data_IF_441578093491
#
_entry.id   IF_441578093491
#
_cell.length_a   1.000
_cell.length_b   1.000
_cell.length_c   1.000
_cell.angle_alpha   90.00
_cell.angle_beta   90.00
_cell.angle_gamma   90.00
#
_symmetry.space_group_name_H-M   'P 1'
#
loop_
_entity.id
_entity.type
_entity.pdbx_description
1 polymer ?
#
# COMPACT_ATOMS: atom_id res chain seq x y z
N UNK A 1 -40.82 42.73 4.80
CA UNK A 1 -39.53 41.93 4.15
C UNK A 1 -38.51 41.17 5.19
N UNK A 2 -38.91 40.17 5.17
CA UNK A 2 -37.77 39.30 6.05
C UNK A 2 -36.60 39.03 5.44
N UNK A 3 -35.69 39.86 5.63
CA UNK A 3 -34.38 39.86 5.95
C UNK A 3 -33.31 38.61 6.65
N UNK A 4 -33.36 37.55 5.53
CA UNK A 4 -32.50 36.22 5.85
C UNK A 4 -31.45 36.69 6.25
N UNK A 5 -30.94 36.62 7.16
CA UNK A 5 -29.52 36.47 8.03
C UNK A 5 -28.74 35.37 7.21
N UNK A 6 -27.65 36.02 6.88
CA UNK A 6 -26.54 35.34 5.88
C UNK A 6 -26.35 33.78 6.77
N UNK A 7 -26.54 32.75 6.42
CA UNK A 7 -26.18 31.44 6.78
C UNK A 7 -24.44 31.80 7.10
N UNK A 8 -23.80 31.42 8.49
CA UNK A 8 -22.23 31.67 8.53
C UNK A 8 -21.34 30.76 7.79
N UNK A 9 -21.57 29.43 7.16
CA UNK A 9 -21.44 28.95 5.85
C UNK A 9 -21.21 29.42 4.75
N UNK A 10 -21.96 29.87 4.03
CA UNK A 10 -21.93 31.06 2.62
C UNK A 10 -21.36 32.13 2.84
N UNK A 11 -20.89 33.05 4.00
CA UNK A 11 -19.90 34.14 4.35
C UNK A 11 -18.34 33.09 4.47
N UNK A 12 -18.00 32.18 4.56
CA UNK A 12 -16.59 31.68 4.20
C UNK A 12 -16.42 30.90 3.65
N UNK A 13 -17.79 30.01 2.29
CA UNK A 13 -17.58 29.71 1.40
C UNK A 13 -16.99 30.78 0.25
N UNK A 14 -17.50 32.17 0.39
CA UNK A 14 -16.94 33.55 -0.38
C UNK A 14 -15.58 33.68 0.15
N UNK A 15 -14.89 34.05 1.27
CA UNK A 15 -13.60 33.62 1.71
C UNK A 15 -12.59 32.41 0.83
N UNK A 16 -13.23 31.42 0.80
CA UNK A 16 -12.69 30.11 0.44
C UNK A 16 -12.35 30.50 -0.71
N UNK A 17 -13.38 31.48 -2.04
CA UNK A 17 -12.77 32.00 -3.43
C UNK A 17 -11.63 32.84 -3.37
N UNK A 18 -11.48 33.68 -2.39
CA UNK A 18 -10.77 34.99 -2.86
C UNK A 18 -8.81 34.68 -1.71
N UNK A 19 -8.63 33.36 -1.38
CA UNK A 19 -7.79 33.48 -1.28
C UNK A 19 -7.01 32.09 -1.71
N UNK A 20 -5.80 32.16 -2.97
CA UNK A 20 -4.83 31.55 -3.28
C UNK A 20 -4.15 31.35 -1.88
N UNK A 21 -2.89 30.02 -2.27
CA UNK A 21 -2.20 29.56 -1.11
C UNK A 21 -1.30 30.27 -0.14
N UNK A 22 -0.93 31.38 -0.52
CA UNK A 22 0.19 32.22 -0.44
C UNK A 22 -0.11 33.98 -0.20
N UNK A 23 -1.22 33.99 0.90
CA UNK A 23 -1.47 35.45 1.70
C UNK A 23 -0.61 35.70 2.69
N UNK A 24 0.72 36.26 2.98
CA UNK A 24 0.75 36.49 4.34
C UNK A 24 0.14 37.68 5.27
N UNK A 25 -0.19 37.35 5.95
CA UNK A 25 -1.63 37.93 6.63
C UNK A 25 -2.63 37.26 6.81
N UNK A 26 -2.77 36.22 6.66
CA UNK A 26 -4.04 35.47 6.95
C UNK A 26 -4.20 35.07 8.72
N UNK A 27 -5.48 35.51 9.03
CA UNK A 27 -5.64 35.40 10.31
C UNK A 27 -5.53 34.03 11.45
N UNK A 28 -4.76 34.03 12.24
CA UNK A 28 -4.39 32.51 12.76
C UNK A 28 -5.75 31.33 13.13
N UNK A 29 -7.03 32.33 13.49
CA UNK A 29 -8.28 31.67 13.47
C UNK A 29 -9.01 31.23 12.90
N UNK A 30 -8.58 31.50 11.30
CA UNK A 30 -9.56 31.38 9.91
C UNK A 30 -8.68 30.18 9.44
N UNK A 31 -7.12 30.04 9.59
CA UNK A 31 -6.49 29.13 9.52
C UNK A 31 -6.95 28.04 9.93
N UNK A 32 -7.27 28.11 11.59
CA UNK A 32 -7.19 26.74 12.77
C UNK A 32 -8.69 26.70 12.04
N UNK A 33 -9.81 27.03 11.68
CA UNK A 33 -11.04 26.72 11.07
C UNK A 33 -10.48 25.77 9.47
N UNK A 34 -10.31 26.48 8.59
CA UNK A 34 -9.84 25.67 7.29
C UNK A 34 -8.76 24.57 7.81
N UNK A 35 -7.86 24.13 8.81
CA UNK A 35 -6.92 23.37 8.56
C UNK A 35 -8.10 22.27 9.39
N UNK A 36 -9.11 22.38 10.38
CA UNK A 36 -9.92 21.48 10.55
C UNK A 36 -11.22 21.03 9.30
N UNK A 37 -11.93 21.95 8.54
CA UNK A 37 -12.26 21.46 7.19
C UNK A 37 -11.47 20.65 6.49
N UNK A 38 -10.25 21.07 6.29
CA UNK A 38 -9.33 20.28 5.21
C UNK A 38 -9.11 18.62 6.31
N UNK A 39 -8.96 18.30 7.48
CA UNK A 39 -8.87 17.17 8.02
C UNK A 39 -10.14 16.51 7.93
N UNK A 40 -11.21 17.15 8.20
CA UNK A 40 -12.81 16.68 8.19
C UNK A 40 -12.90 16.61 6.72
N UNK A 41 -12.21 16.73 6.07
CA UNK A 41 -11.89 15.86 4.10
C UNK A 41 -11.32 15.26 4.06
N UNK A 42 -10.55 14.84 4.62
CA UNK A 42 -9.76 13.80 4.33
C UNK A 42 -9.75 12.57 5.04
N UNK A 43 -10.66 13.06 6.21
CA UNK A 43 -11.07 11.67 7.11
C UNK A 43 -12.58 11.07 6.37
N UNK A 44 -13.27 12.10 5.44
CA UNK A 44 -14.25 11.62 5.15
C UNK A 44 -13.71 10.62 3.84
N UNK A 45 -12.56 10.48 3.44
CA UNK A 45 -12.13 9.98 2.20
C UNK A 45 -10.93 8.80 2.70
N UNK A 46 -11.21 8.64 3.92
CA UNK A 46 -10.14 7.84 4.55
C UNK A 46 -10.77 6.07 4.88
N UNK A 47 -11.59 6.28 4.78
CA UNK A 47 -12.89 5.43 5.14
C UNK A 47 -12.42 3.77 4.74
N UNK A 48 -11.96 3.51 3.63
CA UNK A 48 -11.66 2.38 3.27
C UNK A 48 -10.84 0.91 3.67
N UNK A 49 -9.41 1.97 3.92
CA UNK A 49 -8.33 1.77 4.69
C UNK A 49 -7.61 2.71 5.66
N UNK A 50 -7.63 2.30 6.52
CA UNK A 50 -6.71 3.34 7.95
C UNK A 50 -4.67 3.27 8.03
N UNK A 51 -4.36 2.53 6.77
CA UNK A 51 -2.77 2.61 6.68
C UNK A 51 -2.57 2.56 4.82
N UNK A 52 -3.44 2.92 4.18
CA UNK A 52 -3.61 3.03 2.69
C UNK A 52 -3.54 4.51 2.52
N UNK A 53 -2.89 5.52 1.72
CA UNK A 53 -2.88 6.90 1.07
C UNK A 53 -3.83 6.21 -0.30
N UNK A 54 -3.06 5.50 -0.95
CA UNK A 54 -3.63 4.63 -2.36
C UNK A 54 -4.80 4.73 -2.37
N UNK A 55 -6.05 4.31 -1.33
CA UNK A 55 -7.45 4.25 -1.08
C UNK A 55 -8.10 5.12 -0.68
N UNK A 56 -7.26 6.44 -0.47
CA UNK A 56 -7.29 8.27 -0.40
C UNK A 56 -7.87 8.39 -1.72
N UNK A 57 -6.75 8.23 -2.03
CA UNK A 57 -6.98 8.41 -4.25
C UNK A 57 -7.89 7.26 -4.28
N UNK A 58 -8.26 6.52 -4.08
CA UNK A 58 -9.52 5.58 -5.32
C UNK A 58 -10.86 6.43 -4.47
N UNK A 59 -11.13 6.29 -2.96
CA UNK A 59 -12.18 6.74 -2.68
C UNK A 59 -12.85 8.61 -3.11
N UNK A 60 -11.33 9.74 -3.26
CA UNK A 60 -12.19 11.11 -3.89
C UNK A 60 -12.30 10.69 -5.56
N UNK A 61 -11.51 9.53 -6.21
CA UNK A 61 -11.90 9.91 -7.70
C UNK A 61 -13.42 8.91 -7.40
N UNK A 62 -13.38 7.81 -7.38
CA UNK A 62 -14.84 7.19 -6.86
C UNK A 62 -15.83 8.03 -6.33
N UNK A 63 -15.95 9.37 -5.66
CA UNK A 63 -16.71 10.26 -5.08
C UNK A 63 -16.81 11.08 -5.94
N UNK A 64 -16.09 12.06 -6.86
CA UNK A 64 -16.09 12.70 -8.40
C UNK A 64 -16.98 12.23 -9.35
N UNK A 65 -16.76 10.64 -9.47
CA UNK A 65 -17.69 10.03 -10.63
C UNK A 65 -19.32 10.18 -10.21
N UNK A 66 -19.58 10.41 -8.82
CA UNK A 66 -21.03 10.29 -8.41
C UNK A 66 -21.62 11.95 -8.26
N UNK A 67 -20.60 13.08 -8.38
CA UNK A 67 -21.01 14.60 -8.20
C UNK A 67 -21.53 15.16 -9.83
N UNK A 68 -22.67 15.59 -9.64
CA UNK A 68 -22.96 16.16 -10.91
C UNK A 68 -22.34 17.16 -11.48
N UNK A 69 -22.51 17.61 -12.43
CA UNK A 69 -21.66 18.53 -13.44
C UNK A 69 -21.55 19.67 -12.89
N UNK A 70 -22.50 20.64 -12.81
CA UNK A 70 -22.77 21.31 -11.74
C UNK A 70 -22.27 21.99 -10.86
N UNK A 71 -22.30 20.99 -9.91
CA UNK A 71 -21.99 20.64 -8.95
C UNK A 71 -20.15 20.50 -8.72
N UNK A 72 -19.38 20.41 -9.19
CA UNK A 72 -18.31 19.45 -9.63
C UNK A 72 -16.93 20.61 -9.23
N UNK A 73 -17.22 21.94 -8.87
CA UNK A 73 -16.37 22.75 -8.68
C UNK A 73 -16.53 23.37 -7.23
N UNK A 74 -17.40 22.97 -6.78
CA UNK A 74 -17.98 23.59 -5.64
C UNK A 74 -17.75 22.10 -4.35
N UNK A 75 -17.55 21.24 -5.01
CA UNK A 75 -16.98 19.72 -4.35
C UNK A 75 -15.46 19.89 -4.71
N UNK A 76 -14.76 20.25 -5.05
CA UNK A 76 -13.28 20.62 -5.68
C UNK A 76 -12.80 21.64 -4.47
N UNK A 77 -13.65 22.49 -3.97
CA UNK A 77 -13.31 23.39 -3.07
C UNK A 77 -13.01 22.93 -2.04
N UNK A 78 -14.76 22.92 -1.36
CA UNK A 78 -14.94 22.09 -0.36
C UNK A 78 -13.56 21.47 -0.14
N UNK A 79 -13.42 20.64 -0.82
CA UNK A 79 -12.31 19.15 -0.57
C UNK A 79 -10.99 19.58 -0.84
N UNK A 80 -10.63 20.85 -1.28
CA UNK A 80 -9.01 20.96 -1.12
C UNK A 80 -8.93 20.38 -2.29
N UNK A 81 -9.11 20.29 -3.55
CA UNK A 81 -8.94 19.26 -4.66
C UNK A 81 -8.36 19.86 -6.31
N UNK A 82 -7.76 19.81 -6.22
CA UNK A 82 -7.28 20.54 -7.91
C UNK A 82 -8.33 19.66 -9.04
N UNK A 83 -8.91 20.82 -9.56
CA UNK A 83 -9.74 20.21 -10.59
C UNK A 83 -9.88 20.05 -11.73
N UNK A 84 -8.09 20.62 -12.44
CA UNK A 84 -7.94 20.53 -13.67
C UNK A 84 -6.92 18.41 -14.06
N UNK A 85 -6.65 18.81 -12.92
CA UNK A 85 -5.92 17.08 -12.23
C UNK A 85 -7.32 16.38 -12.43
N UNK A 86 -8.19 16.57 -11.33
CA UNK A 86 -9.18 15.58 -11.27
C UNK A 86 -9.94 15.39 -12.97
N UNK A 87 -10.08 16.57 -13.44
CA UNK A 87 -10.79 16.29 -15.13
C UNK A 87 -9.61 15.08 -15.83
N UNK A 88 -8.34 15.47 -15.73
CA UNK A 88 -7.07 14.84 -16.85
C UNK A 88 -7.33 13.37 -15.55
N UNK A 89 -7.48 13.23 -14.89
CA UNK A 89 -7.71 11.60 -14.02
C UNK A 89 -9.18 10.90 -15.02
N UNK A 90 -9.87 11.74 -14.92
CA UNK A 90 -11.60 11.52 -15.66
C UNK A 90 -10.88 11.19 -17.30
N UNK A 91 -10.37 11.88 -18.02
CA UNK A 91 -9.97 11.90 -19.09
C UNK A 91 -9.32 10.36 -19.22
N UNK A 92 -8.13 10.07 -18.76
CA UNK A 92 -7.04 8.92 -18.48
C UNK A 92 -8.02 7.81 -17.91
N UNK A 93 -8.65 7.64 -17.01
CA UNK A 93 -9.53 7.10 -16.81
C UNK A 93 -10.44 6.00 -18.20
N UNK A 94 -10.95 6.73 -19.03
CA UNK A 94 -11.82 6.56 -20.09
C UNK A 94 -10.72 5.93 -21.28
N UNK A 95 -9.92 6.50 -21.26
CA UNK A 95 -8.77 6.56 -22.27
C UNK A 95 -8.35 4.56 -21.93
N UNK A 96 -8.35 4.61 -20.38
CA UNK A 96 -7.43 3.04 -20.10
C UNK A 96 -8.69 2.18 -20.42
N UNK A 97 -9.93 2.62 -20.67
CA UNK A 97 -11.06 1.71 -20.30
C UNK A 97 -11.46 1.41 -21.72
N UNK A 98 -11.24 2.21 -22.74
CA UNK A 98 -11.03 2.20 -24.06
C UNK A 98 -10.12 1.06 -24.74
N UNK A 99 -8.69 1.37 -24.42
CA UNK A 99 -7.70 0.58 -24.97
C UNK A 99 -7.77 -0.87 -23.74
N UNK A 100 -8.67 -1.05 -23.02
CA UNK A 100 -9.26 -2.25 -22.26
C UNK A 100 -9.94 -3.00 -23.35
N UNK A 101 -10.53 -2.43 -23.19
CA UNK A 101 -12.03 -3.11 -23.79
C UNK A 101 -11.80 -3.23 -25.60
N UNK A 102 -11.28 -2.53 -26.14
CA UNK A 102 -10.67 -2.94 -27.59
C UNK A 102 -9.72 -4.05 -27.99
N UNK A 103 -9.19 -3.96 -27.03
CA UNK A 103 -7.49 -5.58 -26.56
C UNK A 103 -8.86 -7.05 -26.37
N UNK A 104 -9.71 -6.45 -25.37
CA UNK A 104 -10.50 -7.86 -24.77
C UNK A 104 -11.97 -8.12 -25.69
N UNK A 105 -12.31 -7.22 -26.12
CA UNK A 105 -13.71 -7.69 -27.41
C UNK A 105 -13.02 -7.89 -28.87
N UNK A 106 -13.92 -9.33 -28.81
CA UNK A 106 -13.64 -10.44 -30.11
C UNK A 106 -14.19 -9.89 -31.04
N UNK A 107 -15.21 -8.66 -30.95
CA UNK A 107 -16.04 -8.36 -31.80
C UNK A 107 -15.81 -6.92 -32.48
N UNK A 108 -15.47 -6.12 -33.53
CA UNK A 108 -14.97 -4.88 -34.04
C UNK A 108 -16.08 -4.36 -33.92
N UNK A 109 -16.87 -3.92 -32.33
CA UNK A 109 -17.75 -2.94 -32.44
C UNK A 109 -17.21 -1.81 -31.71
N UNK A 110 -17.66 -0.30 -31.80
CA UNK A 110 -16.96 0.96 -31.86
C UNK A 110 -16.76 0.84 -30.70
N UNK A 111 -16.11 1.24 -29.48
CA UNK A 111 -16.07 1.11 -28.16
C UNK A 111 -16.15 2.41 -27.83
N UNK A 112 -17.30 3.24 -27.09
CA UNK A 112 -17.25 4.36 -26.80
C UNK A 112 -17.57 3.91 -25.44
N UNK A 113 -16.73 4.73 -24.41
CA UNK A 113 -16.46 5.04 -22.84
C UNK A 113 -17.48 6.26 -22.45
N UNK A 114 -18.57 5.95 -21.53
CA UNK A 114 -19.46 7.29 -21.14
C UNK A 114 -19.21 7.22 -19.33
N UNK A 115 -19.19 8.42 -19.15
CA UNK A 115 -19.15 8.84 -17.40
C UNK A 115 -19.79 8.04 -16.72
N UNK A 116 -20.85 6.97 -17.30
CA UNK A 116 -21.55 5.77 -16.73
C UNK A 116 -21.08 4.68 -16.41
N UNK A 117 -20.01 4.32 -17.34
CA UNK A 117 -19.07 3.36 -16.86
C UNK A 117 -17.88 3.65 -16.60
N UNK A 118 -17.87 4.78 -15.72
CA UNK A 118 -16.72 4.83 -14.23
C UNK A 118 -17.35 4.57 -13.03
N UNK A 119 -18.66 4.91 -13.09
CA UNK A 119 -19.36 4.60 -11.51
C UNK A 119 -19.09 3.45 -10.85
N UNK A 120 -18.31 3.04 -10.00
CA UNK A 120 -17.70 1.97 -8.72
C UNK A 120 -18.31 1.73 -7.53
N UNK A 121 -18.92 0.97 -7.50
CA UNK A 121 -19.68 0.60 -6.16
C UNK A 121 -18.23 0.41 -4.97
N UNK A 122 -18.26 0.99 -3.65
CA UNK A 122 -17.26 0.70 -2.83
C UNK A 122 -16.72 -0.82 -2.97
N UNK A 123 -15.50 -0.83 -2.75
CA UNK A 123 -14.88 -2.13 -2.54
C UNK A 123 -14.96 -2.98 -1.56
N UNK A 124 -14.98 -3.75 -1.43
CA UNK A 124 -15.50 -4.97 -0.38
C UNK A 124 -14.15 -5.38 0.02
N UNK A 125 -13.95 -5.69 1.46
CA UNK A 125 -12.84 -6.46 2.48
C UNK A 125 -11.89 -6.62 1.44
N UNK A 126 -12.41 -7.84 1.37
CA UNK A 126 -11.58 -8.90 0.01
C UNK A 126 -10.90 -8.54 -1.22
N UNK A 127 -11.85 -7.42 -1.87
CA UNK A 127 -11.09 -6.67 -2.63
C UNK A 127 -10.13 -5.85 -2.78
N UNK A 128 -10.15 -4.76 -1.00
CA UNK A 128 -9.18 -4.39 -0.74
C UNK A 128 -8.27 -4.74 -0.62
N UNK A 129 -7.69 -5.95 -0.04
CA UNK A 129 -6.72 -7.20 0.04
C UNK A 129 -6.10 -7.52 -1.10
N UNK A 130 -7.45 -7.71 -2.02
CA UNK A 130 -6.48 -7.97 -3.47
C UNK A 130 -6.11 -6.68 -4.24
N UNK A 131 -6.48 -5.65 -4.03
CA UNK A 131 -6.15 -4.76 -4.51
C UNK A 131 -4.45 -3.99 -3.99
N UNK A 132 -4.35 -4.39 -2.61
CA UNK A 132 -2.91 -4.11 -2.04
C UNK A 132 -2.05 -4.94 -2.36
N UNK A 133 -2.75 -6.57 -2.72
CA UNK A 133 -1.64 -7.42 -3.82
C UNK A 133 -1.38 -7.26 -5.09
N UNK A 134 -2.25 -6.73 -5.88
CA UNK A 134 -2.30 -6.19 -7.29
C UNK A 134 -1.20 -4.91 -7.53
N UNK A 135 -1.34 -4.12 -6.07
CA UNK A 135 -0.53 -2.29 -5.99
C UNK A 135 1.27 -3.40 -5.88
N UNK A 136 1.27 -4.27 -5.24
CA UNK A 136 2.41 -5.28 -4.72
C UNK A 136 2.74 -5.53 -5.86
N UNK A 137 2.43 -5.91 -7.10
CA UNK A 137 2.56 -6.71 -8.66
C UNK A 137 4.06 -5.55 -8.64
N UNK A 138 2.90 -4.16 -9.29
CA UNK A 138 3.78 -3.37 -9.58
C UNK A 138 4.90 -2.28 -8.92
N UNK A 139 4.83 -2.52 -7.68
CA UNK A 139 6.15 -2.08 -6.59
C UNK A 139 6.64 -3.22 -5.80
N UNK A 140 6.68 -4.30 -6.30
CA UNK A 140 7.19 -5.56 -5.81
C UNK A 140 8.62 -5.18 -4.78
N UNK A 141 9.59 -4.27 -5.48
CA UNK A 141 10.92 -3.55 -5.13
C UNK A 141 10.74 -2.67 -4.48
N UNK A 142 9.92 -1.84 -4.32
CA UNK A 142 9.64 -0.75 -3.24
C UNK A 142 8.46 -1.10 -2.23
N UNK A 143 9.22 -1.76 -1.20
CA UNK A 143 8.91 -2.50 -0.38
C UNK A 143 9.96 -1.89 0.87
N UNK A 144 9.57 -1.27 2.23
CA UNK A 144 10.36 -0.80 3.13
C UNK A 144 9.83 -1.74 4.25
N UNK A 145 10.70 -2.02 5.55
CA UNK A 145 10.34 -2.51 6.56
C UNK A 145 10.67 -1.74 7.60
N UNK A 146 10.04 -1.81 8.58
CA UNK A 146 10.26 -1.05 9.86
C UNK A 146 11.13 -1.44 10.61
N UNK A 147 11.88 -0.11 10.84
CA UNK A 147 13.35 -0.94 11.04
C UNK A 147 13.79 -1.59 12.23
N UNK A 148 13.06 -1.91 13.24
CA UNK A 148 13.32 -2.24 14.66
C UNK A 148 12.99 -3.78 14.27
N UNK A 149 12.36 -4.29 13.55
CA UNK A 149 12.13 -5.74 12.90
C UNK A 149 13.74 -6.44 12.27
N UNK A 150 14.77 -5.40 11.74
CA UNK A 150 15.72 -5.64 11.69
C UNK A 150 17.00 -5.29 12.19
N UNK A 151 17.10 -4.05 13.33
CA UNK A 151 17.97 -3.21 13.70
C UNK A 151 17.36 -2.43 14.95
N UNK A 152 17.08 -3.00 15.63
CA UNK A 152 16.32 -2.45 16.99
C UNK A 152 17.33 -1.49 17.70
N UNK A 153 18.24 -1.69 18.05
CA UNK A 153 19.38 -1.11 18.56
C UNK A 153 19.48 0.39 17.92
N UNK A 154 19.53 0.55 16.40
CA UNK A 154 19.60 1.23 16.13
C UNK A 154 18.32 2.40 15.50
N UNK A 155 17.62 1.84 15.35
CA UNK A 155 16.35 2.32 15.49
C UNK A 155 15.63 2.96 16.49
N UNK A 156 15.71 2.71 17.72
CA UNK A 156 15.66 3.21 19.29
C UNK A 156 13.73 3.64 18.72
N UNK A 157 13.15 2.99 18.47
CA UNK A 157 11.51 3.19 18.25
C UNK A 157 11.18 2.40 20.26
N UNK A 158 10.35 3.72 20.18
CA UNK A 158 9.52 3.65 21.77
C UNK A 158 8.31 3.49 21.10
N UNK A 159 7.22 3.55 22.65
CA UNK A 159 6.05 3.57 22.26
C UNK A 159 5.41 5.27 21.92
N UNK A 160 6.24 6.09 22.67
CA UNK A 160 6.20 7.65 22.51
C UNK A 160 7.14 8.12 20.85
N UNK A 161 7.34 7.49 20.15
CA UNK A 161 7.98 7.82 18.88
C UNK A 161 7.35 8.36 18.03
N UNK A 162 6.83 9.31 17.48
CA UNK A 162 6.09 9.83 16.71
C UNK A 162 6.18 9.46 15.07
N UNK A 163 4.92 9.15 14.71
CA UNK A 163 4.67 8.03 13.14
C UNK A 163 6.10 8.90 12.14
N UNK A 164 6.01 10.26 12.40
CA UNK A 164 7.03 10.70 10.74
C UNK A 164 8.45 10.88 11.34
N UNK A 165 8.31 9.84 12.54
CA UNK A 165 9.81 9.80 13.11
C UNK A 165 10.63 7.95 13.21
N UNK A 166 9.62 7.42 13.21
CA UNK A 166 9.98 5.65 12.94
C UNK A 166 10.23 5.63 11.75
N UNK A 167 11.61 5.01 11.87
CA UNK A 167 12.27 4.68 10.19
C UNK A 167 12.10 3.55 9.97
N UNK A 168 11.55 3.26 9.04
CA UNK A 168 11.69 2.06 7.51
C UNK A 168 13.24 1.97 6.92
N UNK A 169 13.01 0.52 6.44
CA UNK A 169 14.33 0.49 5.34
C UNK A 169 13.86 -0.20 4.30
N UNK A 170 14.34 0.33 3.06
CA UNK A 170 13.93 -0.17 1.60
C UNK A 170 14.97 -1.48 1.61
N UNK A 171 13.62 -2.50 0.80
CA UNK A 171 14.67 -3.85 0.15
C UNK A 171 15.43 -3.02 -0.84
N UNK A 172 16.67 -4.05 -0.85
CA UNK A 172 17.59 -4.06 -1.74
C UNK A 172 18.55 -2.77 -1.11
N UNK A 173 18.46 -1.31 -0.53
CA UNK A 173 18.82 -0.44 -0.21
C UNK A 173 20.78 -1.24 0.38
N UNK A 174 21.59 -0.50 0.06
CA UNK A 174 22.58 -0.60 -0.36
C UNK A 174 23.09 -0.03 1.18
N UNK A 175 23.64 -1.04 2.35
CA UNK A 175 24.29 -1.21 3.38
C UNK A 175 25.70 -0.17 3.24
N UNK A 176 25.68 1.01 3.98
CA UNK A 176 26.31 1.95 4.12
C UNK A 176 27.08 1.17 5.92
N UNK A 177 28.03 1.87 6.45
CA UNK A 177 28.68 1.65 8.00
C UNK A 177 27.51 1.77 9.10
N UNK A 178 27.01 2.87 8.90
CA UNK A 178 25.39 3.36 9.67
C UNK A 178 24.54 3.13 8.81
N UNK A 179 23.58 1.99 9.50
CA UNK A 179 22.38 2.02 9.06
C UNK A 179 20.83 2.72 9.35
N UNK A 180 21.48 3.71 9.81
CA UNK A 180 20.35 4.99 10.01
C UNK A 180 20.63 5.90 8.39
N UNK A 181 21.88 5.88 7.72
CA UNK A 181 21.66 6.26 5.97
C UNK A 181 20.58 6.02 5.12
N UNK A 182 20.39 4.57 5.45
CA UNK A 182 19.38 4.04 4.79
C UNK A 182 18.26 3.80 5.47
N UNK A 183 18.07 4.87 6.17
CA UNK A 183 16.42 4.87 7.31
C UNK A 183 15.85 6.04 6.35
N UNK A 184 14.57 5.35 5.83
CA UNK A 184 13.34 6.39 5.37
C UNK A 184 12.21 6.42 6.29
N UNK A 185 11.24 7.61 6.40
CA UNK A 185 10.94 7.98 6.67
C UNK A 185 9.32 8.34 6.46
N UNK A 186 8.32 7.68 7.08
CA UNK A 186 6.68 8.63 6.63
C UNK A 186 6.75 10.11 6.31
N UNK A 187 5.94 10.37 5.64
CA UNK A 187 5.90 11.85 5.11
C UNK A 187 4.51 12.06 5.72
N UNK A 188 4.67 13.44 6.46
CA UNK A 188 3.63 14.05 7.31
C UNK A 188 2.41 14.29 6.51
N UNK A 189 2.08 14.22 5.63
CA UNK A 189 0.83 13.92 5.14
C UNK A 189 0.04 13.03 4.62
N UNK A 190 0.43 11.63 5.20
CA UNK A 190 0.18 10.38 4.94
C UNK A 190 -0.93 10.25 5.91
N UNK A 191 -1.85 9.36 5.58
CA UNK A 191 -3.41 9.06 6.58
C UNK A 191 -2.33 8.20 8.04
N UNK A 192 -1.17 7.75 7.30
CA UNK A 192 -0.45 6.71 8.52
C UNK A 192 -0.49 7.71 10.02
N UNK A 193 -0.04 9.26 9.89
CA UNK A 193 -0.06 10.17 10.84
C UNK A 193 -1.27 9.94 11.83
N UNK A 194 -2.52 9.29 11.35
CA UNK A 194 -3.41 9.48 12.09
C UNK A 194 -3.71 8.30 13.30
N UNK A 195 -2.53 7.45 13.06
CA UNK A 195 -2.73 6.30 13.82
C UNK A 195 -2.46 6.18 15.02
N UNK A 196 -3.38 5.49 15.89
CA UNK A 196 -2.89 5.66 17.49
C UNK A 196 -2.29 4.44 18.09
N UNK A 197 -1.45 4.04 17.13
CA UNK A 197 -0.80 2.37 17.32
C UNK A 197 0.21 2.11 16.02
N UNK A 198 1.36 1.30 16.58
CA UNK A 198 2.63 0.84 15.85
C UNK A 198 2.22 0.90 13.95
N UNK A 199 2.70 1.41 13.55
CA UNK A 199 2.48 1.74 11.50
C UNK A 199 3.02 0.14 11.10
N UNK A 200 2.13 -0.04 10.29
CA UNK A 200 2.56 -1.53 9.20
C UNK A 200 3.66 -1.84 9.24
N UNK A 201 4.42 -3.22 9.91
CA UNK A 201 6.09 -3.71 9.42
C UNK A 201 6.17 -3.60 7.96
N UNK A 202 6.08 -3.84 6.83
CA UNK A 202 6.12 -3.78 5.50
C UNK A 202 5.02 -3.11 4.83
N UNK A 203 5.60 -1.97 4.15
CA UNK A 203 4.86 -0.56 3.65
C UNK A 203 5.52 -0.60 2.26
N UNK A 204 4.68 -0.31 1.74
CA UNK A 204 4.85 -0.46 -0.18
C UNK A 204 5.01 1.51 -0.12
N UNK A 205 5.74 2.23 -1.09
CA UNK A 205 5.80 3.23 -1.22
C UNK A 205 5.83 3.50 -2.90
N UNK A 206 5.60 4.56 -3.06
CA UNK A 206 5.42 5.21 -4.87
C UNK A 206 6.90 5.33 -5.27
N UNK A 207 7.55 6.53 -4.07
CA UNK A 207 9.04 7.20 -4.28
C UNK A 207 8.92 7.13 -2.95
N UNK A 208 11.05 8.06 -3.26
CA UNK A 208 11.43 8.29 -1.75
C UNK A 208 11.87 9.81 -2.39
N UNK A 209 11.61 10.55 -1.52
CA UNK A 209 12.35 11.92 -1.36
C UNK A 209 12.87 12.60 -0.30
N UNK A 210 14.23 13.30 -0.80
CA UNK A 210 15.00 14.05 0.47
C UNK A 210 14.50 15.38 0.66
N UNK A 211 13.71 15.25 1.91
CA UNK A 211 13.30 16.72 2.58
C UNK A 211 13.95 17.55 3.08
N UNK A 212 13.00 18.58 3.32
CA UNK A 212 14.19 19.85 3.99
C UNK A 212 14.76 19.82 5.34
N UNK A 213 14.48 18.86 6.17
CA UNK A 213 15.33 18.42 7.12
C UNK A 213 16.09 16.96 7.29
N UNK A 214 16.62 16.98 5.78
CA UNK A 214 17.74 16.15 5.38
C UNK A 214 17.22 14.61 5.58
N UNK A 215 15.69 14.69 6.26
CA UNK A 215 15.40 13.19 6.26
C UNK A 215 14.89 12.62 4.59
N UNK A 216 14.89 11.80 4.49
CA UNK A 216 14.41 10.80 3.12
C UNK A 216 12.58 10.28 3.65
N UNK A 217 11.27 10.71 2.62
CA UNK A 217 10.53 10.42 2.79
C UNK A 217 10.03 9.83 2.03
N UNK A 218 9.22 9.06 2.22
CA UNK A 218 8.49 7.59 1.65
C UNK A 218 6.91 8.45 1.19
N UNK A 219 6.68 8.49 0.08
CA UNK A 219 5.57 9.11 -0.48
C UNK A 219 5.07 7.41 -0.63
N UNK A 220 3.57 6.93 0.35
CA UNK A 220 3.51 5.86 0.71
C UNK A 220 2.44 4.88 -0.03
N UNK A 221 2.30 4.33 -0.08
CA UNK A 221 0.87 3.76 -1.00
C UNK A 221 -0.11 3.08 -0.04
N UNK A 222 0.53 1.36 0.72
CA UNK A 222 -0.31 0.42 1.34
C UNK A 222 0.61 0.20 2.30
N UNK A 223 0.42 -0.74 3.05
CA UNK A 223 0.60 -1.96 4.09
C UNK A 223 0.56 -3.38 3.17
N UNK A 224 1.73 -4.32 3.22
CA UNK A 224 1.61 -5.39 3.00
C UNK A 224 1.85 -6.54 3.78
N UNK A 225 1.33 -8.22 3.78
CA UNK A 225 1.32 -9.09 5.33
C UNK A 225 2.30 -9.81 4.11
N UNK A 226 2.81 -10.21 5.40
CA UNK A 226 4.15 -11.62 4.89
C UNK A 226 3.78 -12.42 3.60
N UNK A 227 2.90 -12.53 4.01
CA UNK A 227 2.44 -14.17 2.54
C UNK A 227 1.95 -13.70 1.95
N UNK A 228 1.40 -12.33 1.56
CA UNK A 228 1.01 -11.75 0.03
C UNK A 228 1.97 -11.21 -0.46
N UNK A 229 2.97 -10.46 0.36
CA UNK A 229 4.06 -10.08 -0.16
C UNK A 229 5.06 -11.51 -0.84
N UNK A 230 4.97 -12.68 0.43
CA UNK A 230 5.77 -13.86 -0.54
C UNK A 230 5.75 -14.57 -2.09
N UNK A 231 3.87 -14.31 -1.93
CA UNK A 231 3.21 -14.81 -3.18
C UNK A 231 3.88 -14.04 -4.30
N UNK A 232 4.03 -12.55 -4.24
CA UNK A 232 4.19 -11.87 -5.29
C UNK A 232 5.86 -11.82 -5.49
N UNK A 233 6.29 -11.40 -4.63
CA UNK A 233 7.80 -11.83 -4.58
C UNK A 233 8.48 -12.89 -5.23
N UNK A 234 7.80 -14.03 -5.43
CA UNK A 234 8.40 -15.25 -5.90
C UNK A 234 8.13 -15.54 -7.61
N UNK A 235 7.19 -14.35 -7.46
CA UNK A 235 7.12 -14.01 -9.37
C UNK A 235 7.79 -13.01 -9.51
N UNK A 236 8.07 -12.16 -8.78
CA UNK A 236 9.21 -10.75 -9.38
C UNK A 236 10.83 -11.33 -9.16
N UNK A 237 10.70 -13.14 -8.63
CA UNK A 237 12.32 -12.85 -8.63
C UNK A 237 13.15 -12.41 -6.77
N UNK A 238 12.20 -12.23 -6.68
CA UNK A 238 12.91 -11.24 -5.17
C UNK A 238 12.82 -12.54 -3.91
N UNK A 239 12.56 -13.37 -3.98
CA UNK A 239 12.56 -14.68 -3.15
C UNK A 239 13.66 -15.39 -3.23
N UNK A 240 14.28 -16.03 -2.05
CA UNK A 240 15.10 -17.09 -2.38
C UNK A 240 14.51 -17.61 -0.62
N UNK A 241 14.74 -19.13 -0.19
CA UNK A 241 13.82 -19.99 0.91
C UNK A 241 14.85 -20.52 1.41
N UNK A 242 14.65 -20.43 2.72
CA UNK A 242 15.68 -21.41 3.84
C UNK A 242 15.43 -22.77 3.20
N UNK A 243 16.67 -23.96 4.13
CA UNK A 243 16.42 -25.26 4.18
C UNK A 243 14.83 -25.89 4.83
N UNK A 244 14.41 -26.65 4.86
CA UNK A 244 12.91 -27.13 5.71
C UNK A 244 13.21 -26.89 7.12
N UNK A 245 12.02 -26.11 7.68
CA UNK A 245 12.28 -25.94 9.03
C UNK A 245 11.58 -27.29 9.53
N UNK A 246 12.13 -27.64 10.82
CA UNK A 246 12.41 -28.90 11.62
C UNK A 246 11.73 -28.36 12.76
N UNK A 247 10.70 -29.09 13.35
CA UNK A 247 9.64 -28.80 14.60
C UNK A 247 8.19 -29.39 14.95
N UNK A 248 7.72 -29.65 15.71
CA UNK A 248 6.12 -30.07 16.23
C UNK A 248 4.99 -29.78 15.08
N UNK A 249 5.13 -30.18 14.29
CA UNK A 249 3.77 -30.07 13.21
C UNK A 249 4.23 -29.04 11.86
N UNK A 250 5.91 -29.30 11.62
CA UNK A 250 6.71 -28.89 10.43
C UNK A 250 7.33 -29.54 10.05
N UNK A 251 6.92 -31.00 10.39
CA UNK A 251 7.51 -32.12 9.86
C UNK A 251 7.50 -32.09 8.48
N UNK A 252 8.61 -32.40 7.58
CA UNK A 252 8.59 -32.41 5.82
C UNK A 252 8.09 -33.68 5.59
N UNK A 253 7.24 -33.97 5.42
CA UNK A 253 6.40 -34.95 4.12
C UNK A 253 6.83 -35.08 2.79
N UNK A 254 7.54 -35.86 2.59
CA UNK A 254 8.04 -36.42 1.31
C UNK A 254 7.25 -37.51 0.38
N UNK A 255 6.44 -37.23 -0.70
CA UNK A 255 5.82 -37.88 -1.52
C UNK A 255 6.87 -38.91 -1.77
N UNK A 256 7.60 -38.61 -2.25
CA UNK A 256 8.88 -39.32 -3.37
C UNK A 256 9.95 -38.47 -2.91
N UNK A 257 11.29 -39.18 -3.53
CA UNK A 257 12.67 -38.96 -3.75
C UNK A 257 12.88 -37.45 -4.38
N UNK A 258 11.76 -37.24 -4.90
CA UNK A 258 11.85 -35.83 -5.88
C UNK A 258 10.91 -34.68 -5.54
N UNK A 259 9.74 -34.95 -4.74
CA UNK A 259 8.75 -34.32 -4.57
C UNK A 259 8.26 -34.16 -3.08
N UNK A 260 8.27 -33.32 -2.51
CA UNK A 260 8.14 -32.93 -0.77
C UNK A 260 7.19 -31.64 -0.47
N UNK A 261 6.74 -31.77 0.55
CA UNK A 261 5.80 -30.68 1.48
C UNK A 261 6.36 -30.48 2.58
N UNK A 262 7.05 -28.74 2.74
CA UNK A 262 7.96 -28.60 4.04
C UNK A 262 7.22 -27.41 4.07
N UNK A 263 7.95 -26.90 5.59
CA UNK A 263 7.61 -25.65 5.52
C UNK A 263 8.82 -24.72 5.67
N UNK A 264 9.17 -23.41 5.18
CA UNK A 264 10.19 -22.65 4.86
C UNK A 264 10.44 -21.31 5.06
N UNK A 265 11.35 -20.46 5.51
CA UNK A 265 11.39 -19.26 5.72
C UNK A 265 11.76 -18.61 4.45
N UNK A 266 10.81 -18.03 4.06
CA UNK A 266 11.21 -17.18 2.48
C UNK A 266 12.08 -15.50 2.96
N UNK A 267 13.14 -16.24 2.02
CA UNK A 267 14.02 -14.34 2.36
C UNK A 267 13.95 -13.77 1.39
N UNK A 268 13.61 -12.65 1.89
CA UNK A 268 13.15 -11.11 0.63
C UNK A 268 14.50 -10.56 0.38
N UNK A 269 14.02 -10.16 -0.98
CA UNK A 269 15.46 -9.11 -1.33
C UNK A 269 17.00 -9.81 -1.24
N UNK A 270 17.98 -8.98 -0.86
CA UNK A 270 19.51 -9.68 -0.93
C UNK A 270 19.49 -10.83 0.25
N UNK A 271 20.33 -12.25 -0.05
CA UNK A 271 20.62 -13.28 0.91
C UNK A 271 20.84 -12.75 2.15
N UNK A 272 21.22 -13.96 3.14
CA UNK A 272 21.81 -13.44 4.26
C UNK A 272 23.20 -13.40 3.86
N UNK A 273 24.01 -14.06 2.96
CA UNK A 273 25.19 -14.25 2.69
C UNK A 273 25.76 -12.58 1.92
N UNK A 274 24.63 -12.26 1.37
CA UNK A 274 25.03 -10.87 0.92
C UNK A 274 24.43 -9.78 1.51
N UNK A 275 25.36 -9.14 2.35
CA UNK A 275 24.67 -8.16 3.46
C UNK A 275 25.01 -7.20 2.75
N UNK A 276 26.20 -6.73 1.99
CA UNK A 276 26.00 -5.28 1.47
C UNK A 276 24.74 -4.83 0.82
N UNK A 277 23.72 -5.54 0.99
CA UNK A 277 22.47 -4.63 0.34
C UNK A 277 20.96 -5.47 1.05
N UNK A 278 20.14 -4.88 1.51
CA UNK A 278 18.95 -5.30 2.50
C UNK A 278 18.43 -6.17 2.21
N UNK A 279 17.82 -7.59 2.99
CA UNK A 279 16.51 -7.90 2.33
C UNK A 279 16.84 -8.65 4.36
N UNK A 280 15.56 -9.68 4.43
CA UNK A 280 14.64 -9.74 5.44
C UNK A 280 13.69 -11.26 5.38
N UNK A 281 13.79 -11.84 6.25
CA UNK A 281 12.96 -13.16 5.91
C UNK A 281 11.53 -13.06 6.78
N UNK A 282 10.85 -13.38 5.65
CA UNK A 282 9.32 -13.62 6.23
C UNK A 282 8.92 -14.68 6.87
N UNK A 283 7.57 -14.22 6.96
CA UNK A 283 6.97 -15.69 8.18
C UNK A 283 7.10 -17.35 7.34
N UNK A 284 7.34 -18.29 8.36
CA UNK A 284 7.63 -19.55 8.08
C UNK A 284 6.01 -19.87 6.74
N UNK A 285 6.21 -20.51 5.59
CA UNK A 285 4.87 -20.60 4.76
C UNK A 285 5.58 -22.42 4.36
N UNK A 286 4.33 -22.75 4.24
CA UNK A 286 4.10 -24.55 3.76
C UNK A 286 4.36 -24.27 2.06
N UNK A 287 5.12 -25.08 2.07
CA UNK A 287 6.00 -25.14 0.08
C UNK A 287 5.88 -26.59 -0.35
N UNK A 288 5.22 -26.66 -1.69
CA UNK A 288 5.36 -27.69 -2.04
C UNK A 288 6.33 -27.50 -3.09
N UNK A 289 7.51 -28.92 -3.17
CA UNK A 289 8.67 -28.42 -3.72
C UNK A 289 8.88 -29.60 -4.81
N UNK A 290 9.71 -29.37 -5.71
CA UNK A 290 9.76 -30.71 -6.60
C UNK A 290 11.10 -30.59 -6.73
N UNK A 291 12.21 -31.50 -6.91
CA UNK A 291 13.47 -31.43 -7.25
C UNK A 291 13.83 -31.69 -8.70
N UNK A 292 14.08 -30.55 -9.62
CA UNK A 292 14.77 -30.11 -10.44
C UNK A 292 15.87 -30.48 -10.83
N UNK A 293 16.50 -30.63 -11.72
CA UNK A 293 18.25 -30.51 -11.96
C UNK A 293 18.86 -30.75 -10.82
N UNK A 294 18.61 -31.53 -9.84
CA UNK A 294 19.38 -31.32 -8.50
C UNK A 294 18.94 -30.53 -7.75
N UNK A 295 18.23 -29.52 -7.95
CA UNK A 295 17.53 -27.93 -6.85
C UNK A 295 16.49 -28.19 -6.61
N UNK A 296 15.99 -27.95 -5.38
CA UNK A 296 14.56 -28.53 -4.78
C UNK A 296 13.99 -26.97 -5.42
N UNK A 297 13.04 -26.78 -6.43
CA UNK A 297 12.19 -25.43 -6.73
C UNK A 297 10.60 -25.76 -6.22
N UNK A 298 10.46 -24.74 -5.27
CA UNK A 298 9.55 -24.18 -5.44
C UNK A 298 8.17 -24.07 -5.75
N UNK A 299 7.15 -25.06 -5.79
CA UNK A 299 6.20 -24.70 -7.21
C UNK A 299 5.05 -23.89 -6.70
N UNK A 300 4.33 -24.36 -5.60
CA UNK A 300 3.76 -23.34 -5.10
C UNK A 300 3.63 -23.34 -3.43
N UNK A 301 2.67 -22.54 -2.67
CA UNK A 301 2.13 -22.07 -1.41
C UNK A 301 1.44 -23.22 -1.89
N UNK A 302 1.35 -23.50 0.34
CA UNK A 302 0.29 -23.97 0.72
C UNK A 302 -0.08 -23.51 1.89
N UNK A 303 -1.88 -23.57 2.28
CA UNK A 303 -2.21 -22.96 3.57
C UNK A 303 -1.73 -23.80 4.81
N UNK A 304 -2.52 -23.93 6.00
CA UNK A 304 -2.04 -24.24 7.11
C UNK A 304 -2.89 -25.61 6.82
N UNK A 305 -4.20 -25.51 6.57
CA UNK A 305 -5.25 -26.57 6.59
C UNK A 305 -4.83 -27.56 5.11
N UNK A 306 -4.10 -26.98 4.40
CA UNK A 306 -3.89 -27.81 3.37
C UNK A 306 -2.74 -28.37 3.46
N UNK A 307 -1.78 -28.15 4.20
CA UNK A 307 -0.82 -28.79 4.80
C UNK A 307 -1.15 -29.92 5.98
N UNK A 308 -1.99 -29.81 6.53
CA UNK A 308 -2.27 -30.57 7.89
C UNK A 308 -3.45 -32.13 6.84
N UNK A 309 -4.25 -31.71 5.87
CA UNK A 309 -4.69 -32.89 4.95
C UNK A 309 -3.73 -33.53 4.77
N UNK A 310 -2.50 -33.09 3.55
CA UNK A 310 -1.47 -33.98 3.12
C UNK A 310 -0.54 -34.70 4.11
N UNK A 311 -0.48 -34.03 5.51
CA UNK A 311 0.26 -34.81 6.40
C UNK A 311 -0.42 -36.03 7.11
N UNK A 312 -1.77 -35.83 6.89
CA UNK A 312 -3.07 -36.86 7.62
C UNK A 312 -3.19 -37.95 6.14
N UNK A 313 -3.14 -37.46 5.46
CA UNK A 313 -2.97 -38.67 4.17
C UNK A 313 -1.93 -39.53 3.94
N UNK A 314 -0.41 -38.92 3.94
CA UNK A 314 0.32 -39.71 4.34
C UNK A 314 0.63 -40.77 5.38
N UNK A 315 0.26 -40.56 6.37
CA UNK A 315 0.14 -41.27 7.82
C UNK A 315 -0.80 -42.31 7.66
N UNK A 316 -2.08 -42.26 6.72
CA UNK A 316 -2.92 -43.11 6.68
C UNK A 316 -2.27 -43.93 5.70
N UNK A 317 -1.07 -43.77 4.70
CA UNK A 317 -0.56 -44.56 3.89
C UNK A 317 0.33 -45.58 4.51
N UNK A 318 0.89 -45.21 5.85
CA UNK A 318 1.81 -45.64 6.83
C UNK A 318 1.63 -46.56 7.94
#
# INVERSE_FOLDING_TARGET
>A
KISRKPNPDENLDDKIREHDESTPGMDPELKKELRSKFYKSRSQFSKLDKFSDVFRLLSVVSAMDYVPKEQKEIFMKKNFLRGKLMEEIVKLRKQLMYIIKSNTSKENIAVVIRNEDLKSDIPSVIQIKLLKQMICAGFVDHVAVRADVLFPDDAKITNRTSIINIPYIPVLATRTPNIEDCFVYIHPTSILNNLGEMPPKYMLYYSLHLGGNNKTRMNTLCDIASTPLANIARKGLLLTYSKPLTGQGLKTVNLSPTERYCYVVPRFGSTVDNDLKIGWDLNPIAVHQKKQKGQWTVIKFITRKGFQTITGEEKEKK
#
